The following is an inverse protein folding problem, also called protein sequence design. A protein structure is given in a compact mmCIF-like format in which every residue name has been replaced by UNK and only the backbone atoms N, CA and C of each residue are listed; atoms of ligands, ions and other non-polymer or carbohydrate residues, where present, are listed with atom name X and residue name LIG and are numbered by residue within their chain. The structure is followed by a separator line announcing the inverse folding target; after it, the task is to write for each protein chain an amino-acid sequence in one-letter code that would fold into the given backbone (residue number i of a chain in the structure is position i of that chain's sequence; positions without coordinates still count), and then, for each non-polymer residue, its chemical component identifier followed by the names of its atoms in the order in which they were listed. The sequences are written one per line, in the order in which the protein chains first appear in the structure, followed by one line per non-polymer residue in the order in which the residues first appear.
data_IF_371712993380
#
_entry.id   IF_371712993380
#
_cell.length_a   1.000
_cell.length_b   1.000
_cell.length_c   1.000
_cell.angle_alpha   90.00
_cell.angle_beta   90.00
_cell.angle_gamma   90.00
#
_symmetry.space_group_name_H-M   'P 1'
#
loop_
_entity.id
_entity.type
_entity.pdbx_description
1 polymer ?
#
# COMPACT_ATOMS: atom_id res chain seq x y z
N UNK A 1 -15.53 8.13 17.23
CA UNK A 1 -15.00 7.15 16.89
C UNK A 1 -13.85 8.11 15.98
N UNK A 2 -12.79 8.23 15.79
CA UNK A 2 -11.73 9.10 14.81
C UNK A 2 -11.58 7.85 13.72
N UNK A 3 -11.63 9.04 12.14
CA UNK A 3 -11.25 8.41 11.44
C UNK A 3 -10.32 7.24 11.15
N UNK A 4 -8.95 7.58 11.84
CA UNK A 4 -7.75 7.36 11.62
C UNK A 4 -8.02 5.66 12.56
N UNK A 5 -9.08 6.10 13.64
CA UNK A 5 -9.28 4.79 15.10
C UNK A 5 -10.19 3.45 13.61
N UNK A 6 -11.01 4.34 13.03
CA UNK A 6 -11.71 3.32 12.08
C UNK A 6 -10.72 2.60 10.75
N UNK A 7 -10.00 3.35 10.20
CA UNK A 7 -8.72 2.71 9.11
C UNK A 7 -7.98 1.60 9.57
N UNK A 8 -7.60 1.88 11.08
CA UNK A 8 -6.70 0.86 11.83
C UNK A 8 -7.16 0.34 11.94
N UNK A 9 -9.09 -0.20 12.70
CA UNK A 9 -8.93 -1.36 12.79
C UNK A 9 -9.15 -1.78 11.65
N UNK A 10 -10.18 -1.72 10.53
CA UNK A 10 -9.74 -2.26 9.50
C UNK A 10 -8.92 -2.42 8.46
N UNK A 11 -7.83 -1.97 9.09
CA UNK A 11 -6.56 -2.29 8.29
C UNK A 11 -5.81 -3.66 9.26
N UNK A 12 -6.05 -3.34 10.24
CA UNK A 12 -5.60 -4.42 11.12
C UNK A 12 -6.15 -5.68 10.69
N UNK A 13 -7.45 -5.82 10.48
CA UNK A 13 -8.37 -7.42 10.20
C UNK A 13 -7.89 -7.80 8.72
N UNK A 14 -7.53 -6.49 7.55
CA UNK A 14 -7.79 -7.05 6.48
C UNK A 14 -6.12 -7.58 6.54
N UNK A 15 -4.90 -6.73 7.26
CA UNK A 15 -3.80 -7.46 7.20
C UNK A 15 -3.53 -8.83 7.78
N UNK A 16 -4.24 -8.84 8.96
CA UNK A 16 -4.07 -9.80 9.70
C UNK A 16 -4.91 -11.61 8.40
N UNK A 17 -5.84 -11.20 8.06
CA UNK A 17 -6.35 -12.15 6.47
C UNK A 17 -5.54 -12.14 5.51
N UNK A 18 -4.76 -11.28 5.01
CA UNK A 18 -3.84 -11.33 4.27
C UNK A 18 -2.50 -12.70 4.84
N UNK A 19 -2.43 -11.93 5.78
CA UNK A 19 -1.14 -12.66 6.21
C UNK A 19 -1.53 -14.19 6.17
N UNK A 20 -2.31 -14.62 6.83
CA UNK A 20 -3.04 -16.10 6.67
C UNK A 20 -2.94 -16.73 5.40
N UNK A 21 -3.72 -15.68 4.25
CA UNK A 21 -4.07 -16.00 2.98
C UNK A 21 -2.44 -16.24 1.94
N UNK A 22 -1.85 -15.52 2.16
CA UNK A 22 -0.60 -15.14 1.54
C UNK A 22 0.30 -16.40 1.80
N UNK A 23 0.04 -17.17 3.22
CA UNK A 23 1.22 -18.47 3.61
C UNK A 23 0.40 -19.66 3.11
N UNK A 24 -1.12 -19.47 2.43
CA UNK A 24 -1.78 -20.75 2.04
C UNK A 24 -1.57 -20.60 0.47
N UNK A 25 -1.43 -19.69 0.01
CA UNK A 25 -1.11 -19.16 -1.41
C UNK A 25 0.65 -19.52 -2.04
N UNK A 26 1.30 -19.72 -0.71
CA UNK A 26 2.34 -19.53 -1.03
C UNK A 26 3.12 -18.11 -1.57
N UNK A 27 2.20 -16.74 -1.78
CA UNK A 27 2.67 -15.48 -1.41
C UNK A 27 3.65 -15.76 -0.50
N UNK A 28 4.14 -14.05 -0.61
CA UNK A 28 5.24 -13.29 -0.38
C UNK A 28 4.54 -12.53 0.96
N UNK A 29 3.76 -12.73 2.14
CA UNK A 29 3.41 -11.97 2.65
C UNK A 29 3.67 -10.58 3.46
N UNK A 30 5.01 -10.28 3.75
CA UNK A 30 5.68 -8.97 3.68
C UNK A 30 5.64 -7.98 2.76
N UNK A 31 5.54 -8.76 1.51
CA UNK A 31 5.33 -7.96 -0.27
C UNK A 31 4.03 -7.23 0.01
N UNK A 32 2.62 -8.00 -0.17
CA UNK A 32 2.02 -7.52 0.62
C UNK A 32 1.94 -6.38 0.92
N UNK A 33 1.97 -6.17 2.11
CA UNK A 33 2.68 -5.07 3.28
C UNK A 33 3.46 -3.96 2.73
N UNK A 34 4.45 -4.38 1.56
CA UNK A 34 5.13 -3.39 1.21
C UNK A 34 4.53 -2.84 0.01
N UNK A 35 3.59 -3.38 -0.56
CA UNK A 35 2.50 -2.99 -1.48
C UNK A 35 1.38 -1.88 -1.08
N UNK A 36 0.53 -2.41 0.02
CA UNK A 36 -0.19 -2.06 0.60
C UNK A 36 0.78 -0.05 1.48
N UNK A 37 1.68 0.13 2.17
CA UNK A 37 2.31 1.05 2.72
C UNK A 37 2.63 1.84 1.26
N UNK A 38 3.17 1.33 0.02
CA UNK A 38 3.31 2.22 -0.88
C UNK A 38 1.97 2.78 -1.62
N UNK A 39 0.73 2.33 -1.36
CA UNK A 39 -1.00 2.51 -1.73
C UNK A 39 -0.89 4.09 -0.90
N UNK A 40 -0.63 3.65 0.22
CA UNK A 40 -1.27 5.12 1.49
C UNK A 40 -0.11 6.13 1.44
N UNK A 41 1.23 5.49 0.97
CA UNK A 41 2.29 6.90 0.84
C UNK A 41 2.38 7.56 -0.71
N UNK A 42 1.46 7.41 -1.33
CA UNK A 42 1.59 7.67 -2.65
C UNK A 42 0.98 9.13 -2.99
N UNK A 43 -0.05 9.25 -1.98
CA UNK A 43 -0.94 10.68 -1.68
C UNK A 43 -2.20 10.59 -2.86
N UNK A 44 -2.07 9.36 -3.59
CA UNK A 44 -3.03 9.09 -4.41
C UNK A 44 -4.47 8.44 -3.81
N UNK A 45 -5.72 8.56 -4.16
CA UNK A 45 -6.70 7.74 -3.36
C UNK A 45 -7.30 6.56 -4.54
N UNK A 46 -7.95 6.01 -4.33
CA UNK A 46 -8.62 4.68 -4.96
C UNK A 46 -7.97 4.29 -6.16
N UNK A 47 -8.81 4.01 -7.17
CA UNK A 47 -7.85 3.09 -8.31
C UNK A 47 -7.04 4.04 -8.85
N UNK A 48 -6.92 5.48 -8.91
CA UNK A 48 -5.59 6.22 -9.12
C UNK A 48 -4.36 6.01 -8.29
N UNK A 49 -4.70 5.48 -7.23
CA UNK A 49 -3.65 5.32 -6.14
C UNK A 49 -2.62 3.66 -6.37
N UNK A 50 -4.09 2.80 -6.87
CA UNK A 50 -3.77 1.41 -7.06
C UNK A 50 -2.53 1.99 -8.61
N UNK A 51 -3.35 2.06 -9.68
CA UNK A 51 -2.52 2.21 -10.61
C UNK A 51 -1.07 2.82 -10.30
N UNK A 52 -0.79 3.94 -10.05
CA UNK A 52 0.55 4.94 -9.04
C UNK A 52 1.40 3.54 -8.62
N UNK A 53 0.75 3.06 -7.53
CA UNK A 53 1.08 2.02 -6.73
C UNK A 53 1.99 1.00 -7.24
N UNK A 54 0.86 0.48 -8.68
CA UNK A 54 1.27 -0.71 -9.10
C UNK A 54 2.68 -0.47 -10.16
N UNK A 55 2.49 1.02 -10.89
CA UNK A 55 3.33 1.44 -11.64
C UNK A 55 4.85 1.69 -11.62
N UNK A 56 4.99 2.44 -10.11
CA UNK A 56 6.14 2.05 -9.73
C UNK A 56 7.25 1.26 -8.70
N UNK A 57 5.94 0.65 -8.42
CA UNK A 57 6.46 -0.75 -7.56
C UNK A 57 7.09 -1.68 -8.63
N UNK A 58 6.29 -1.96 -9.88
CA UNK A 58 6.85 -3.16 -11.21
C UNK A 58 8.05 -1.84 -11.54
N UNK A 59 7.73 -1.14 -11.57
CA UNK A 59 9.04 0.01 -12.22
C UNK A 59 10.30 -0.68 -11.42
N UNK A 60 9.99 -0.27 -9.96
CA UNK A 60 11.31 -0.61 -9.21
C UNK A 60 11.65 -1.91 -9.45
N UNK A 61 10.89 -3.45 -9.19
CA UNK A 61 11.12 -4.27 -9.84
C UNK A 61 12.04 -5.02 -10.83
N UNK A 62 11.79 -3.86 -11.97
CA UNK A 62 12.46 -4.29 -13.12
C UNK A 62 14.13 -3.55 -13.25
N UNK A 63 14.12 -2.92 -12.15
CA UNK A 63 15.53 -2.26 -11.83
C UNK A 63 15.77 -3.37 -10.50
N UNK A 64 15.36 -3.34 -9.87
CA UNK A 64 16.37 -4.42 -9.18
C UNK A 64 16.71 -5.99 -9.75
N UNK A 65 15.87 -6.57 -10.73
CA UNK A 65 16.54 -7.38 -11.45
C UNK A 65 17.44 -6.88 -12.56
N UNK A 66 17.35 -5.98 -13.00
CA UNK A 66 18.54 -5.59 -13.93
C UNK A 66 19.80 -5.15 -12.92
N UNK A 67 19.63 -4.60 -11.86
CA UNK A 67 20.91 -4.91 -10.89
C UNK A 67 21.22 -5.75 -10.88
N UNK A 68 20.47 -7.05 -10.46
CA UNK A 68 21.07 -8.63 -10.14
C UNK A 68 21.59 -9.38 -10.95
N UNK A 69 21.16 -8.83 -12.26
CA UNK A 69 21.21 -9.72 -13.82
C UNK A 69 22.98 -8.69 -13.73
N UNK A 70 22.84 -7.77 -14.09
CA UNK A 70 24.13 -6.87 -14.97
C UNK A 70 25.66 -7.22 -13.29
N UNK A 71 24.94 -7.11 -12.30
CA UNK A 71 26.09 -7.54 -11.11
C UNK A 71 26.45 -8.75 -11.63
N UNK A 72 25.96 -9.71 -12.47
CA UNK A 72 26.12 -11.50 -12.76
C UNK A 72 26.80 -11.81 -13.91
N UNK A 73 26.36 -11.01 -14.58
CA UNK A 73 27.06 -10.64 -15.81
C UNK A 73 28.36 -9.81 -16.21
N UNK A 74 28.45 -8.85 -15.75
CA UNK A 74 29.91 -8.05 -15.55
C UNK A 74 30.26 -7.77 -13.91
N UNK A 75 30.87 -9.15 -13.42
CA UNK A 75 31.61 -9.05 -12.29
C UNK A 75 32.48 -8.14 -12.32
N UNK A 76 33.14 -7.58 -13.34
CA UNK A 76 34.25 -6.24 -13.84
C UNK A 76 33.82 -5.14 -11.87
N UNK A 77 34.99 -4.99 -11.24
CA UNK A 77 34.85 -3.79 -10.30
C UNK A 77 34.27 -5.00 -9.10
N UNK A 78 33.45 -5.99 -8.95
CA UNK A 78 32.83 -7.41 -7.79
C UNK A 78 31.85 -6.37 -7.07
N UNK A 79 31.22 -5.30 -7.54
CA UNK A 79 30.41 -4.73 -6.95
C UNK A 79 29.00 -4.37 -7.68
N UNK A 80 28.26 -4.99 -6.89
CA UNK A 80 26.52 -4.76 -6.45
C UNK A 80 26.79 -3.02 -6.38
N UNK A 81 27.08 -2.23 -5.81
CA UNK A 81 27.45 -1.16 -5.34
C UNK A 81 27.29 -0.52 -6.89
N UNK A 82 28.40 -0.36 -7.22
CA UNK A 82 28.27 0.47 -8.77
C UNK A 82 27.08 0.74 -9.73
N UNK A 83 26.31 -0.83 -10.01
CA UNK A 83 25.35 -1.01 -11.03
C UNK A 83 24.21 -0.45 -10.02
N UNK A 84 24.23 -0.28 -8.56
CA UNK A 84 22.84 0.40 -7.64
C UNK A 84 22.74 1.61 -7.79
N UNK A 85 24.22 1.99 -7.89
CA UNK A 85 24.39 3.72 -7.86
C UNK A 85 23.98 4.21 -9.17
N UNK A 86 24.17 3.34 -10.35
CA UNK A 86 24.00 3.83 -11.41
C UNK A 86 22.41 3.83 -11.81
N UNK A 87 21.64 2.62 -11.31
CA UNK A 87 20.35 2.29 -11.68
C UNK A 87 19.41 3.16 -10.55
N UNK A 88 20.25 3.26 -9.83
CA UNK A 88 19.39 4.45 -8.53
C UNK A 88 19.10 6.24 -9.46
N UNK A 89 20.32 5.99 -10.07
CA UNK A 89 20.35 7.62 -10.49
C UNK A 89 19.39 7.53 -11.51
N UNK A 90 19.09 6.27 -12.28
CA UNK A 90 18.21 6.12 -13.20
C UNK A 90 16.48 6.44 -13.24
N UNK A 91 16.50 6.03 -12.00
CA UNK A 91 15.23 5.66 -10.91
C UNK A 91 14.94 7.26 -10.56
N UNK A 92 16.16 7.84 -9.96
CA UNK A 92 15.49 9.75 -9.87
C UNK A 92 15.23 10.13 -11.36
N UNK A 93 15.58 10.13 -12.39
CA UNK A 93 15.75 10.87 -13.38
C UNK A 93 14.35 10.47 -14.00
N UNK A 94 13.73 9.16 -13.87
CA UNK A 94 12.29 8.48 -14.34
C UNK A 94 11.44 9.53 -13.68
N UNK A 95 11.44 9.76 -12.28
CA UNK A 95 10.81 10.27 -11.33
C UNK A 95 10.29 11.93 -11.57
N UNK A 96 11.02 12.43 -12.72
CA UNK A 96 10.95 13.58 -13.27
C UNK A 96 9.20 13.01 -14.29
N UNK A 97 8.96 12.22 -14.72
CA UNK A 97 7.96 12.23 -15.17
C UNK A 97 6.77 11.90 -14.41
N UNK A 98 5.62 12.10 -15.09
CA UNK A 98 4.15 12.00 -14.21
C UNK A 98 3.94 10.47 -14.10
N UNK A 99 4.41 9.79 -14.51
CA UNK A 99 3.65 8.51 -14.07
C UNK A 99 4.51 7.71 -13.44
N UNK A 100 5.46 8.42 -13.29
CA UNK A 100 6.92 7.84 -12.03
C UNK A 100 7.47 8.52 -11.04
N UNK A 101 6.31 9.77 -11.04
CA UNK A 101 6.79 10.60 -10.00
C UNK A 101 6.72 10.47 -8.36
N UNK A 102 6.44 9.10 -8.30
CA UNK A 102 6.82 8.62 -6.74
C UNK A 102 7.31 7.65 -7.07
N UNK A 103 8.51 8.55 -6.25
CA UNK A 103 10.10 7.88 -6.57
C UNK A 103 10.17 6.77 -5.14
N UNK A 104 9.59 7.14 -4.11
CA UNK A 104 9.28 6.04 -3.02
C UNK A 104 9.17 4.19 -3.28
N UNK A 105 7.99 4.91 -4.43
CA UNK A 105 7.63 3.55 -4.83
C UNK A 105 7.86 2.85 -5.66
N UNK A 106 9.09 3.18 -6.02
CA UNK A 106 10.25 2.65 -7.27
C UNK A 106 11.27 2.16 -6.75
N UNK A 107 11.54 2.92 -5.21
CA UNK A 107 12.44 2.25 -4.02
C UNK A 107 12.05 1.11 -3.90
N UNK A 108 10.64 1.24 -3.02
CA UNK A 108 9.99 -0.23 -2.19
C UNK A 108 9.77 -1.10 -3.35
N UNK A 109 9.68 -1.29 -4.81
CA UNK A 109 9.75 -2.39 -5.94
C UNK A 109 11.51 -2.92 -5.56
N UNK A 110 12.05 -2.15 -5.61
CA UNK A 110 13.90 -2.69 -6.06
C UNK A 110 14.01 -2.92 -4.66
N UNK A 111 13.86 -2.49 -3.99
CA UNK A 111 14.08 -3.22 -2.10
C UNK A 111 13.50 -4.24 -2.32
N UNK A 112 12.04 -4.40 -2.35
CA UNK A 112 11.63 -5.75 -2.13
C UNK A 112 12.21 -7.16 -2.67
N UNK A 113 12.68 -6.21 -4.61
CA UNK A 113 13.21 -7.62 -5.30
C UNK A 113 14.57 -7.93 -4.42
N UNK A 114 15.39 -7.30 -3.88
CA UNK A 114 16.46 -7.91 -2.90
C UNK A 114 16.02 -9.12 -1.84
N UNK A 115 15.14 -8.71 -1.05
CA UNK A 115 14.62 -9.24 -0.43
C UNK A 115 13.87 -10.56 -0.43
N UNK A 116 13.47 -10.87 -1.95
CA UNK A 116 12.98 -11.68 -2.22
C UNK A 116 14.00 -12.54 -3.18
N UNK A 117 15.53 -12.09 -2.74
CA UNK A 117 16.09 -13.06 -3.73
C UNK A 117 16.13 -13.03 -5.06
N UNK A 118 15.47 -11.98 -5.87
CA UNK A 118 15.43 -12.15 -7.22
C UNK A 118 13.58 -13.09 -7.47
N UNK A 119 13.40 -13.51 -7.16
CA UNK A 119 12.06 -14.57 -7.10
C UNK A 119 10.85 -13.02 -7.76
N UNK A 120 11.04 -12.46 -8.81
CA UNK A 120 10.26 -11.74 -9.52
C UNK A 120 8.79 -12.27 -9.30
N UNK A 121 8.61 -13.07 -9.67
CA UNK A 121 7.39 -13.52 -10.32
C UNK A 121 6.42 -13.70 -9.46
N UNK A 122 6.53 -14.29 -7.53
CA UNK A 122 5.96 -14.47 -6.99
C UNK A 122 5.66 -13.24 -6.00
N UNK A 123 6.91 -12.44 -6.14
CA UNK A 123 7.08 -11.00 -5.45
C UNK A 123 5.82 -9.78 -6.38
N UNK A 124 6.15 -9.85 -7.84
CA UNK A 124 5.27 -9.20 -8.04
C UNK A 124 3.74 -8.94 -7.77
N UNK A 125 3.03 -10.75 -7.87
CA UNK A 125 2.00 -10.59 -7.54
C UNK A 125 1.30 -10.53 -6.27
N UNK A 126 2.22 -10.96 -5.42
CA UNK A 126 2.18 -10.21 -3.86
C UNK A 126 1.98 -8.67 -4.05
N UNK A 127 3.13 -8.14 -4.41
CA UNK A 127 2.95 -6.37 -4.43
C UNK A 127 1.93 -5.88 -5.10
N UNK A 128 0.66 -6.40 -6.12
CA UNK A 128 -0.53 -5.90 -6.85
C UNK A 128 -1.27 -6.44 -6.00
N UNK A 129 -1.44 -7.71 -5.60
CA UNK A 129 -1.88 -7.77 -4.05
C UNK A 129 -2.26 -6.75 -3.35
N UNK A 130 -1.00 -6.48 -2.48
CA UNK A 130 -0.62 -5.58 -1.35
C UNK A 130 -1.36 -4.08 -1.92
N UNK A 131 -1.17 -3.84 -3.23
CA UNK A 131 -1.66 -2.37 -3.63
C UNK A 131 -3.03 -2.40 -3.42
N UNK A 132 -4.24 -3.50 -4.15
CA UNK A 132 -5.07 -3.63 -3.81
C UNK A 132 -5.92 -3.70 -2.54
N UNK A 133 -5.34 -4.20 -1.35
CA UNK A 133 -5.62 -4.80 0.34
C UNK A 133 -5.38 -2.85 0.41
N UNK A 134 -4.17 -2.06 -0.17
CA UNK A 134 -4.23 -1.12 0.50
C UNK A 134 -5.45 -0.34 0.55
N UNK A 135 -6.04 0.21 -0.87
CA UNK A 135 -7.42 -0.05 -1.67
C UNK A 135 -8.95 -0.30 -0.53
N UNK A 136 -8.57 -1.82 -0.41
CA UNK A 136 -9.80 -2.08 0.49
C UNK A 136 -9.88 -1.71 2.00
N UNK A 137 -8.30 -1.57 2.42
CA UNK A 137 -8.34 -0.80 3.62
C UNK A 137 -9.07 0.61 3.92
N UNK A 138 -8.31 1.22 2.72
CA UNK A 138 -8.63 2.63 2.95
C UNK A 138 -10.68 2.69 2.54
N UNK A 139 -10.97 2.17 1.32
CA UNK A 139 -12.20 2.39 1.04
C UNK A 139 -13.24 1.67 2.68
N UNK A 140 -13.11 0.50 3.26
CA UNK A 140 -13.60 -0.14 4.51
C UNK A 140 -13.24 0.57 5.75
N UNK A 141 -12.56 1.51 5.72
CA UNK A 141 -11.84 2.53 6.59
C UNK A 141 -12.82 4.03 6.35
N UNK A 142 -13.20 4.08 5.58
CA UNK A 142 -14.18 5.23 5.10
C UNK A 142 -15.39 4.82 5.28
N UNK A 143 -15.90 3.50 4.89
CA UNK A 143 -17.55 3.02 5.41
C UNK A 143 -17.41 2.93 6.66
N UNK A 144 -16.54 2.50 7.10
CA UNK A 144 -16.58 2.18 8.95
C UNK A 144 -16.83 3.25 9.60
N UNK A 145 -16.28 4.72 9.06
CA UNK A 145 -16.45 6.05 9.72
C UNK A 145 -17.46 6.47 9.59
N UNK A 146 -17.77 6.45 8.21
CA UNK A 146 -19.44 6.90 8.01
C UNK A 146 -20.34 6.28 8.79
N UNK A 147 -20.60 4.61 8.81
CA UNK A 147 -21.47 4.28 9.21
C UNK A 147 -21.66 4.43 10.83
N UNK A 148 -20.52 4.64 11.55
CA UNK A 148 -20.44 4.91 13.28
C UNK A 148 -20.93 6.84 13.37
N UNK A 149 -20.40 7.16 12.36
CA UNK A 149 -20.67 9.02 12.75
C UNK A 149 -22.02 8.99 12.30
N UNK A 150 -23.06 8.41 11.33
CA UNK A 150 -24.36 8.60 11.09
C UNK A 150 -24.99 7.73 12.13
N UNK A 151 -24.72 6.56 13.11
CA UNK A 151 -25.39 6.11 14.02
C UNK A 151 -25.26 6.89 15.14
N UNK A 152 -24.16 7.24 15.64
CA UNK A 152 -23.97 8.71 16.45
C UNK A 152 -25.64 9.95 16.12
N UNK A 153 -25.09 10.43 15.06
CA UNK A 153 -26.25 11.77 14.61
C UNK A 153 -27.64 11.28 14.99
N UNK A 154 -28.05 10.18 14.68
CA UNK A 154 -29.33 9.38 14.49
C UNK A 154 -29.34 9.12 16.61
N UNK A 155 -28.96 8.84 17.29
CA UNK A 155 -29.32 8.69 18.68
C UNK A 155 -28.96 10.05 19.16
N UNK A 156 -28.23 11.28 18.61
CA UNK A 156 -28.47 12.38 19.15
C UNK A 156 -29.74 12.83 18.92
N UNK A 157 -30.43 12.92 17.55
CA UNK A 157 -31.37 13.49 17.56
C UNK A 157 -32.74 12.86 17.98
N UNK A 158 -32.69 11.50 18.22
CA UNK A 158 -33.91 10.62 19.04
C UNK A 158 -33.66 10.80 20.76
N UNK A 159 -32.27 11.28 21.47
CA UNK A 159 -32.46 11.76 22.04
C UNK A 159 -32.98 12.94 23.03
N UNK A 160 -32.50 13.86 21.99
CA UNK A 160 -33.37 15.65 21.88
C UNK A 160 -34.49 15.41 21.73
N UNK A 161 -35.57 14.47 21.13
CA UNK A 161 -36.67 14.50 20.58
C UNK A 161 -37.44 14.00 22.22
N UNK A 162 -36.83 12.81 22.87
CA UNK A 162 -37.36 12.19 23.62
C UNK A 162 -37.11 13.43 25.29
N UNK A 163 -36.11 14.23 24.75
CA UNK A 163 -36.35 15.21 26.32
C UNK A 163 -37.38 16.59 26.07
N UNK A 164 -37.54 16.85 24.83
CA UNK A 164 -38.35 18.00 24.62
C UNK A 164 -39.71 17.39 24.64
N UNK A 165 -40.19 16.38 23.91
CA UNK A 165 -41.43 15.78 25.11
C UNK A 165 -41.91 15.94 26.44
N UNK A 166 -41.06 14.94 26.97
CA UNK A 166 -40.76 15.35 28.58
C UNK A 166 -40.96 16.71 29.00
N UNK A 167 -40.26 17.86 28.45
CA UNK A 167 -40.58 19.23 28.55
C UNK A 167 -41.94 20.02 28.70
N UNK A 168 -42.74 19.54 27.46
CA UNK A 168 -44.22 19.23 27.38
C UNK A 168 -45.13 18.66 28.00
N UNK A 169 -44.85 17.79 28.72
CA UNK A 169 -45.77 17.23 29.86
C UNK A 169 -45.49 17.71 30.83
N UNK A 170 -44.50 18.06 31.82
CA UNK A 170 -44.35 18.94 33.08
C UNK A 170 -44.61 20.40 32.94
#
# INVERSE_FOLDING_TARGET
MSFLCALGIVTAVLCGIWSYLAGIAGLIGWAGFAGCTTYFACGKHGMSGVKKTVITNLTGVLCGMTIITLSKIYPLFGNLGIWCGIITFVMCIIAKSEWFDFCPGTFMGCFTTFAADGNWSVLVVSLVIGAFLGFACEYGGNWLYQAVTEKKRCNTYVGENVLQEKKEIE
#
